data_IF_837115372254
#
_entry.id   IF_837115372254
#
_cell.length_a   1.000
_cell.length_b   1.000
_cell.length_c   1.000
_cell.angle_alpha   90.00
_cell.angle_beta   90.00
_cell.angle_gamma   90.00
#
_symmetry.space_group_name_H-M   'P 1'
#
loop_
_entity.id
_entity.type
_entity.pdbx_description
1 polymer ?
#
# COMPACT_ATOMS: atom_id res chain seq x y z
N UNK A 1 -7.74 -11.89 -2.17
CA UNK A 1 -8.22 -10.38 -2.83
C UNK A 1 -7.97 -10.08 -4.07
N UNK A 2 -8.23 -9.48 -4.95
CA UNK A 2 -8.63 -8.83 -6.34
C UNK A 2 -8.35 -7.60 -6.45
N UNK A 3 -7.90 -7.02 -7.90
CA UNK A 3 -7.65 -5.85 -8.31
C UNK A 3 -9.53 -5.27 -8.87
N UNK A 4 -10.29 -6.13 -8.92
CA UNK A 4 -11.56 -5.57 -8.98
C UNK A 4 -12.48 -5.58 -7.61
N UNK A 5 -12.00 -6.45 -6.72
CA UNK A 5 -12.01 -5.51 -4.93
C UNK A 5 -12.02 -4.16 -4.86
N UNK A 6 -10.65 -4.54 -4.90
CA UNK A 6 -9.92 -2.69 -4.92
C UNK A 6 -10.48 -1.53 -5.54
N UNK A 7 -11.35 -1.98 -7.18
CA UNK A 7 -11.87 -0.77 -7.96
C UNK A 7 -13.12 -0.74 -6.91
N UNK A 8 -14.03 -1.42 -6.79
CA UNK A 8 -14.95 -1.41 -6.18
C UNK A 8 -15.02 -0.51 -4.78
N UNK A 9 -14.00 -1.18 -4.09
CA UNK A 9 -13.98 0.04 -2.81
C UNK A 9 -13.60 1.30 -2.93
N UNK A 10 -12.39 1.61 -3.70
CA UNK A 10 -11.81 3.17 -3.76
C UNK A 10 -13.34 3.84 -4.94
N UNK A 11 -13.69 3.27 -5.56
CA UNK A 11 -14.35 3.78 -6.80
C UNK A 11 -14.50 5.38 -7.04
N UNK A 12 -14.58 5.97 -5.81
CA UNK A 12 -14.74 7.19 -6.50
C UNK A 12 -13.66 8.18 -6.11
N UNK A 13 -13.06 7.31 -5.29
CA UNK A 13 -11.24 8.20 -4.83
C UNK A 13 -10.15 7.41 -5.36
N UNK A 14 -10.34 6.94 -7.16
CA UNK A 14 -9.41 6.77 -7.84
C UNK A 14 -9.30 7.54 -8.47
N UNK A 15 -8.17 8.00 -8.71
CA UNK A 15 -7.93 9.30 -9.83
C UNK A 15 -6.69 8.32 -10.90
N UNK A 16 -7.45 8.39 -12.29
CA UNK A 16 -6.10 8.28 -13.42
C UNK A 16 -5.60 8.81 -13.60
N UNK A 17 -4.03 8.88 -14.10
CA UNK A 17 -2.81 10.30 -14.25
C UNK A 17 -2.66 9.73 -15.26
N UNK A 18 -2.35 10.82 -15.80
CA UNK A 18 -1.44 10.83 -17.49
C UNK A 18 0.09 11.07 -17.42
N UNK A 19 0.39 10.06 -18.45
CA UNK A 19 1.88 10.13 -18.14
C UNK A 19 2.72 10.52 -19.18
N UNK A 20 3.29 10.85 -18.99
CA UNK A 20 4.39 11.52 -20.03
C UNK A 20 5.01 10.65 -20.71
N UNK A 21 5.02 10.88 -22.50
CA UNK A 21 5.97 9.63 -23.12
C UNK A 21 7.13 8.77 -22.67
N UNK A 22 8.00 9.67 -22.06
CA UNK A 22 9.49 9.30 -21.48
C UNK A 22 9.32 8.34 -20.37
N UNK A 23 8.38 8.56 -19.27
CA UNK A 23 7.90 7.44 -18.13
C UNK A 23 6.73 6.50 -18.91
N UNK A 24 6.21 6.35 -20.05
CA UNK A 24 5.41 5.73 -20.44
C UNK A 24 6.60 4.13 -21.19
N UNK A 25 7.62 5.36 -22.08
CA UNK A 25 8.48 3.97 -22.15
C UNK A 25 9.09 3.26 -21.16
N UNK A 26 9.37 3.39 -19.76
CA UNK A 26 10.08 2.78 -18.68
C UNK A 26 9.16 1.89 -17.87
N UNK A 27 8.09 2.53 -18.01
CA UNK A 27 6.86 1.17 -16.91
C UNK A 27 6.89 -0.11 -17.50
N UNK A 28 6.42 -0.70 -16.68
CA UNK A 28 5.89 -2.17 -16.81
C UNK A 28 4.62 -1.80 -17.67
N UNK A 29 4.05 -2.54 -18.55
CA UNK A 29 2.89 -2.84 -18.76
C UNK A 29 1.46 -2.93 -17.75
N UNK A 30 1.63 -3.65 -16.64
CA UNK A 30 0.61 -3.16 -15.73
C UNK A 30 0.95 -2.55 -14.83
N UNK A 31 2.20 -1.77 -14.54
CA UNK A 31 2.28 -0.43 -13.80
C UNK A 31 1.79 0.62 -14.76
N UNK A 32 1.53 0.85 -15.99
CA UNK A 32 0.78 1.60 -17.07
C UNK A 32 -0.71 1.58 -16.97
N UNK A 33 -0.88 0.26 -16.67
CA UNK A 33 -2.63 0.44 -16.64
C UNK A 33 -2.97 0.31 -15.07
N UNK A 34 -2.51 0.38 -14.81
CA UNK A 34 -2.70 0.47 -13.04
C UNK A 34 -2.80 2.22 -12.94
N UNK A 35 -1.92 2.56 -13.26
CA UNK A 35 -1.95 4.14 -13.53
C UNK A 35 -2.82 5.13 -14.43
N UNK A 36 -2.89 4.95 -15.61
CA UNK A 36 -3.75 5.24 -16.26
C UNK A 36 -5.14 4.76 -16.16
N UNK A 37 -5.79 3.64 -15.76
CA UNK A 37 -7.00 2.77 -16.58
C UNK A 37 -7.51 2.74 -15.44
N UNK A 38 -6.93 2.13 -13.69
CA UNK A 38 -7.53 1.81 -12.80
C UNK A 38 -7.18 2.97 -12.32
N UNK A 39 -6.37 3.79 -11.46
CA UNK A 39 -6.21 4.87 -10.88
C UNK A 39 -5.38 4.34 -9.77
N UNK A 40 -4.85 5.35 -9.37
CA UNK A 40 -4.47 5.22 -7.40
C UNK A 40 -5.10 6.02 -6.47
N UNK A 41 -5.64 5.81 -5.58
CA UNK A 41 -6.23 6.93 -4.80
C UNK A 41 -5.14 8.37 -4.88
N UNK A 42 -6.21 9.36 -4.04
CA UNK A 42 -5.22 10.52 -3.77
C UNK A 42 -4.48 10.36 -2.56
N UNK A 43 -5.02 9.49 -1.76
CA UNK A 43 -4.63 9.55 -0.45
C UNK A 43 -5.17 8.37 0.26
N UNK A 44 -4.16 7.84 1.12
CA UNK A 44 -4.59 6.26 1.97
C UNK A 44 -3.63 6.33 2.72
N UNK A 45 -3.96 6.11 4.52
CA UNK A 45 -2.31 6.30 5.42
C UNK A 45 -2.20 7.72 5.48
N UNK A 46 -0.79 7.23 6.05
CA UNK A 46 0.00 8.44 5.61
C UNK A 46 0.59 8.76 3.80
N UNK A 47 0.26 7.65 2.74
CA UNK A 47 0.48 7.88 1.60
C UNK A 47 -0.22 8.60 0.56
N UNK A 48 0.15 10.18 -0.05
CA UNK A 48 -0.36 10.76 -0.80
C UNK A 48 0.19 10.77 -1.66
N UNK A 49 0.02 9.83 -2.79
CA UNK A 49 -0.13 9.76 -4.29
C UNK A 49 -0.18 11.31 -5.30
N UNK A 50 1.19 11.29 -6.27
CA UNK A 50 1.12 12.55 -6.83
C UNK A 50 0.44 12.40 -7.75
N UNK A 51 0.14 13.39 -8.59
CA UNK A 51 -0.50 13.85 -9.79
C UNK A 51 0.14 14.19 -10.50
N UNK A 52 1.28 14.30 -11.04
CA UNK A 52 1.98 14.66 -11.87
C UNK A 52 3.50 13.64 -11.57
N UNK A 53 3.26 12.62 -12.05
CA UNK A 53 4.85 11.51 -12.04
C UNK A 53 6.56 12.02 -12.48
N UNK A 54 7.41 12.26 -11.18
CA UNK A 54 8.55 12.63 -11.79
C UNK A 54 9.63 11.70 -11.13
N UNK A 55 10.50 11.79 -12.53
CA UNK A 55 11.71 10.99 -12.03
C UNK A 55 12.39 11.97 -11.03
N UNK A 56 12.96 10.99 -10.11
CA UNK A 56 14.13 11.27 -9.03
C UNK A 56 15.16 10.99 -9.27
N UNK A 57 15.41 10.36 -10.30
CA UNK A 57 16.90 9.31 -10.96
C UNK A 57 16.31 8.94 -11.98
N UNK A 58 17.41 8.23 -12.98
CA UNK A 58 17.18 7.13 -14.14
C UNK A 58 16.56 6.09 -14.00
N UNK A 59 16.37 5.29 -12.54
CA UNK A 59 15.90 4.50 -11.92
C UNK A 59 14.68 4.61 -11.08
N UNK A 60 14.49 5.48 -10.26
CA UNK A 60 13.21 6.05 -9.57
C UNK A 60 12.74 7.28 -9.99
N UNK A 61 11.13 6.56 -10.12
CA UNK A 61 10.30 7.12 -10.04
C UNK A 61 9.23 7.92 -9.09
N UNK A 62 9.08 9.28 -8.67
CA UNK A 62 8.72 9.62 -7.27
C UNK A 62 6.96 9.07 -7.49
N UNK A 63 6.32 8.67 -6.89
CA UNK A 63 5.32 7.87 -7.30
C UNK A 63 4.06 8.71 -5.81
N UNK A 64 4.58 9.43 -4.78
CA UNK A 64 4.10 9.93 -4.03
C UNK A 64 4.54 10.58 -3.17
N UNK A 65 3.99 10.93 -1.81
CA UNK A 65 4.84 11.02 -0.69
C UNK A 65 4.17 10.84 0.65
N UNK A 66 4.45 10.47 1.90
CA UNK A 66 4.02 10.14 3.20
C UNK A 66 3.88 12.03 3.73
N UNK A 67 3.24 11.98 4.69
CA UNK A 67 2.51 12.74 5.12
C UNK A 67 3.68 13.98 6.16
N UNK A 68 4.84 13.33 6.07
CA UNK A 68 6.51 13.92 6.90
C UNK A 68 7.16 14.26 5.56
N UNK A 69 6.36 14.07 4.35
CA UNK A 69 7.10 14.63 2.77
C UNK A 69 8.15 13.72 2.16
N UNK A 70 8.20 12.53 2.93
CA UNK A 70 9.93 11.71 2.14
C UNK A 70 8.50 10.97 1.39
N UNK A 71 9.59 10.80 0.05
CA UNK A 71 9.19 10.34 -1.39
C UNK A 71 9.01 8.74 -1.20
N UNK A 72 7.90 8.38 -1.86
CA UNK A 72 7.18 7.21 -2.33
C UNK A 72 7.86 6.95 -3.77
N UNK A 73 9.24 5.78 -3.93
CA UNK A 73 9.83 5.72 -5.06
C UNK A 73 9.00 4.39 -5.98
N UNK A 74 8.80 4.45 -6.68
CA UNK A 74 8.89 3.07 -7.80
C UNK A 74 10.05 3.05 -8.50
N UNK A 75 10.86 2.01 -8.24
CA UNK A 75 12.41 1.30 -8.72
C UNK A 75 12.26 0.07 -10.11
N UNK A 76 12.33 1.53 -11.12
CA UNK A 76 12.17 0.80 -12.81
C UNK A 76 12.41 -0.22 -12.80
N UNK A 77 14.02 -0.84 -12.39
CA UNK A 77 14.17 -1.86 -12.43
C UNK A 77 13.85 -3.26 -12.19
N UNK A 78 13.40 -3.12 -10.70
CA UNK A 78 13.21 -4.37 -10.28
C UNK A 78 11.40 -4.26 -9.74
N UNK A 79 10.76 -3.00 -10.37
CA UNK A 79 9.22 -3.02 -9.93
C UNK A 79 8.89 -2.33 -8.56
N UNK A 80 9.91 -2.23 -7.29
CA UNK A 80 10.00 -2.64 -6.25
C UNK A 80 9.36 -0.99 -5.53
N UNK A 81 8.66 -1.16 -4.47
CA UNK A 81 8.39 0.55 -3.81
C UNK A 81 9.14 0.55 -2.99
N UNK A 82 9.67 2.18 -2.49
CA UNK A 82 10.82 2.00 -1.49
C UNK A 82 9.85 3.14 -1.10
N UNK A 83 10.30 3.55 0.53
CA UNK A 83 10.52 5.35 1.03
C UNK A 83 11.85 5.31 0.91
N UNK A 84 11.89 6.88 0.44
CA UNK A 84 13.78 7.06 0.44
C UNK A 84 14.52 7.27 1.27
N UNK A 85 13.91 7.95 2.42
CA UNK A 85 14.58 8.35 3.83
C UNK A 85 15.79 6.97 4.58
N UNK A 86 14.98 6.19 3.92
CA UNK A 86 15.54 4.44 4.54
C UNK A 86 15.70 3.21 3.78
N UNK A 87 15.36 3.66 2.16
CA UNK A 87 14.95 2.73 1.65
C UNK A 87 14.75 2.02 2.57
N UNK A 88 13.16 1.92 2.84
CA UNK A 88 11.89 1.11 3.52
C UNK A 88 11.57 0.33 2.36
N UNK A 89 11.54 -0.66 2.55
CA UNK A 89 10.86 -1.50 1.61
C UNK A 89 9.09 -1.68 1.73
N UNK A 90 8.13 -1.15 0.83
CA UNK A 90 6.96 -0.94 1.17
C UNK A 90 6.30 -2.11 0.50
N UNK A 91 6.39 -2.12 -0.66
CA UNK A 91 6.26 -3.78 -2.02
C UNK A 91 6.72 -4.24 -2.95
N UNK A 92 6.59 -5.70 -3.37
CA UNK A 92 7.23 -5.56 -4.15
C UNK A 92 7.21 -5.36 -5.76
N UNK A 93 5.84 -4.88 -6.23
CA UNK A 93 5.22 -3.94 -6.50
C UNK A 93 4.41 -2.69 -6.85
N UNK A 94 3.91 -1.88 -7.62
CA UNK A 94 2.27 -1.13 -7.18
C UNK A 94 1.52 -1.64 -6.94
N UNK A 95 1.17 -2.64 -7.47
CA UNK A 95 0.03 -3.43 -7.61
C UNK A 95 -0.04 -4.53 -6.45
N UNK A 96 0.72 -4.88 -5.65
CA UNK A 96 1.72 -4.93 -4.18
C UNK A 96 0.76 -4.13 -3.27
N UNK A 97 1.49 -2.68 -3.16
CA UNK A 97 1.42 -1.57 -2.58
C UNK A 97 -0.13 -1.04 -2.32
N UNK A 98 -0.55 -1.32 -3.69
CA UNK A 98 -2.14 -0.55 -3.69
C UNK A 98 -3.24 -2.16 -3.11
N UNK A 99 -2.74 -3.03 -3.58
CA UNK A 99 -3.38 -4.30 -2.46
C UNK A 99 -3.78 -4.42 -1.04
N UNK A 100 -1.87 -4.20 -0.68
CA UNK A 100 -1.95 -4.13 1.39
C UNK A 100 -2.93 -2.83 1.52
N UNK A 101 -2.30 -1.85 1.25
CA UNK A 101 -3.41 -0.74 1.68
C UNK A 101 -4.79 -0.46 1.28
N UNK A 102 -5.52 -1.40 0.42
CA UNK A 102 -6.37 -1.61 0.09
C UNK A 102 -6.95 -2.50 1.80
N UNK A 103 -6.49 -3.73 2.03
CA UNK A 103 -6.37 -4.29 3.11
C UNK A 103 -6.32 -3.91 4.22
N UNK A 104 -5.14 -2.69 4.92
CA UNK A 104 -5.51 -1.87 6.36
C UNK A 104 -6.74 -1.37 5.81
N UNK A 105 -7.44 -0.63 4.72
CA UNK A 105 -8.25 0.90 4.84
C UNK A 105 -9.58 -0.16 4.92
N UNK A 106 -9.55 -1.31 5.02
CA UNK A 106 -10.63 -2.45 4.82
C UNK A 106 -10.70 -2.02 6.20
N UNK A 107 -10.01 -3.61 7.03
CA UNK A 107 -9.94 -3.59 8.49
C UNK A 107 -10.39 -2.46 8.68
N UNK A 108 -10.19 -1.18 8.83
CA UNK A 108 -10.11 0.03 9.87
C UNK A 108 -11.69 0.20 9.42
N UNK A 109 -11.54 0.63 8.15
CA UNK A 109 -13.33 1.43 7.74
C UNK A 109 -14.71 0.34 7.65
N UNK A 110 -14.17 -0.86 7.95
CA UNK A 110 -15.22 -2.25 7.78
C UNK A 110 -15.21 -3.11 9.03
N UNK A 111 -14.12 -3.83 9.14
CA UNK A 111 -13.73 -5.15 9.79
C UNK A 111 -14.12 -4.36 11.07
N UNK A 112 -13.36 -3.52 12.21
CA UNK A 112 -13.22 -3.05 13.17
C UNK A 112 -14.21 -2.96 13.75
N UNK A 113 -15.00 -1.77 13.11
CA UNK A 113 -16.35 -1.28 12.84
C UNK A 113 -17.28 -1.67 13.28
N UNK A 114 -17.67 -3.03 12.24
CA UNK A 114 -18.11 -4.25 12.71
C UNK A 114 -18.19 -4.70 13.55
N UNK A 115 -17.12 -4.66 14.54
CA UNK A 115 -17.07 -5.66 15.70
C UNK A 115 -17.01 -7.12 15.23
N UNK A 116 -16.45 -7.41 13.92
CA UNK A 116 -15.96 -8.71 13.43
C UNK A 116 -15.62 -9.72 14.38
N UNK A 117 -15.00 -9.27 15.20
CA UNK A 117 -14.00 -10.21 16.44
C UNK A 117 -14.47 -9.76 17.46
N UNK A 118 -15.24 -8.54 18.07
CA UNK A 118 -15.53 -7.95 19.00
C UNK A 118 -15.01 -6.44 19.05
N UNK A 119 -15.43 -6.11 20.03
CA UNK A 119 -14.79 -4.76 20.05
C UNK A 119 -12.97 -4.84 19.90
N UNK A 120 -12.49 -3.97 19.64
CA UNK A 120 -11.33 -3.67 19.53
C UNK A 120 -10.10 -3.92 20.47
N UNK A 121 -10.48 -2.80 21.50
CA UNK A 121 -9.71 -2.68 22.96
C UNK A 121 -10.16 -3.84 24.03
N UNK A 122 -11.37 -4.86 23.75
CA UNK A 122 -11.57 -5.74 24.73
C UNK A 122 -10.64 -7.11 24.57
N UNK A 123 -10.71 -7.76 25.96
CA UNK A 123 -10.39 -8.84 25.73
C UNK A 123 -9.16 -9.71 24.53
N UNK A 124 -8.55 -8.11 24.52
CA UNK A 124 -7.16 -8.74 23.47
C UNK A 124 -7.59 -8.43 21.86
N UNK A 125 -9.22 -8.33 21.97
CA UNK A 125 -9.42 -8.81 20.38
C UNK A 125 -8.82 -8.01 19.32
N UNK A 126 -7.68 -6.99 20.01
CA UNK A 126 -6.25 -6.54 18.52
C UNK A 126 -5.88 -7.10 18.58
N UNK A 127 -5.53 -8.38 19.27
CA UNK A 127 -4.61 -9.45 18.39
C UNK A 127 -5.30 -10.50 17.17
N UNK A 128 -6.72 -10.75 17.30
CA UNK A 128 -7.19 -11.16 16.85
C UNK A 128 -7.48 -10.27 15.16
N UNK A 129 -7.66 -9.26 15.31
CA UNK A 129 -7.32 -8.07 14.20
C UNK A 129 -6.54 -8.34 13.47
N UNK A 130 -4.97 -8.33 14.16
CA UNK A 130 -3.73 -8.34 13.68
C UNK A 130 -3.34 -9.57 12.86
N UNK A 131 -3.56 -10.76 13.49
CA UNK A 131 -3.96 -11.68 12.97
C UNK A 131 -4.66 -11.97 11.48
N UNK A 132 -5.77 -11.08 11.46
CA UNK A 132 -6.75 -11.32 10.32
C UNK A 132 -5.87 -10.27 9.08
N UNK A 133 -5.27 -9.40 9.40
CA UNK A 133 -4.90 -8.16 8.39
C UNK A 133 -3.42 -9.06 7.82
N UNK A 134 -2.74 -9.68 8.80
CA UNK A 134 -1.52 -10.96 8.66
C UNK A 134 -1.57 -11.62 7.74
N UNK A 135 -3.12 -12.69 8.18
CA UNK A 135 -3.37 -13.43 7.00
C UNK A 135 -4.41 -12.59 5.88
N UNK A 136 -4.55 -11.61 5.11
CA UNK A 136 -5.24 -11.12 4.16
C UNK A 136 -3.98 -10.54 3.30
N UNK A 137 -2.69 -9.98 4.13
CA UNK A 137 -1.54 -9.63 3.27
C UNK A 137 -0.37 -10.72 2.63
N UNK A 138 -0.36 -11.75 3.74
CA UNK A 138 0.20 -13.02 3.08
C UNK A 138 -0.17 -13.64 1.90
N UNK A 139 -1.62 -13.70 1.94
CA UNK A 139 -2.39 -14.20 0.47
C UNK A 139 -2.07 -12.70 -0.53
N UNK A 140 -1.52 -11.75 -0.39
CA UNK A 140 -1.00 -10.66 -1.53
C UNK A 140 0.75 -10.88 -1.56
N UNK A 141 1.24 -11.22 -0.76
CA UNK A 141 2.50 -11.33 -0.61
C UNK A 141 2.87 -12.53 -0.03
N UNK A 142 3.27 -14.01 -0.15
CA UNK A 142 3.53 -14.93 0.57
C UNK A 142 4.75 -15.06 1.72
N UNK A 143 5.73 -14.10 1.05
CA UNK A 143 6.93 -14.20 1.42
C UNK A 143 6.86 -12.66 2.12
N UNK A 144 6.10 -12.01 2.96
CA UNK A 144 6.06 -10.34 3.34
C UNK A 144 6.60 -10.58 5.04
N UNK A 145 6.68 -11.89 5.67
CA UNK A 145 7.17 -11.72 6.77
C UNK A 145 8.65 -12.60 6.87
N UNK A 146 9.11 -12.76 5.70
CA UNK A 146 10.69 -13.57 5.74
C UNK A 146 11.85 -12.96 5.57
N UNK A 147 11.51 -11.36 6.02
CA UNK A 147 12.30 -10.47 5.99
C UNK A 147 12.59 -9.30 6.68
N UNK A 148 12.32 -10.53 8.51
CA UNK A 148 12.31 -10.35 9.51
C UNK A 148 12.26 -8.71 10.20
N UNK A 149 12.94 -7.22 9.31
CA UNK A 149 13.55 -6.13 10.20
C UNK A 149 13.32 -4.95 9.23
N UNK A 150 12.70 -4.57 8.28
CA UNK A 150 12.56 -4.12 7.08
C UNK A 150 10.97 -3.74 6.41
N UNK A 151 10.04 -4.66 6.46
CA UNK A 151 9.13 -4.35 5.94
C UNK A 151 8.20 -4.07 6.75
N UNK A 152 8.00 -2.45 5.90
CA UNK A 152 6.99 -1.45 7.04
C UNK A 152 5.55 -2.21 7.21
N UNK A 153 4.90 -3.45 6.69
CA UNK A 153 3.68 -3.79 6.51
C UNK A 153 3.96 -4.71 8.16
N UNK A 154 5.10 -5.14 8.69
CA UNK A 154 5.20 -6.47 9.72
C UNK A 154 5.31 -5.63 11.24
N UNK A 155 5.77 -4.32 10.97
CA UNK A 155 5.93 -2.98 12.09
C UNK A 155 4.03 -2.60 12.03
N UNK A 156 3.60 -2.32 11.10
CA UNK A 156 2.31 -2.43 11.48
C UNK A 156 1.37 -3.45 12.11
N UNK A 157 1.35 -4.51 11.33
CA UNK A 157 0.81 -5.53 12.54
C UNK A 157 1.43 -5.65 13.69
N UNK A 158 2.30 -5.84 13.73
CA UNK A 158 2.72 -5.88 15.33
C UNK A 158 2.54 -4.70 16.22
N UNK A 159 1.93 -2.93 15.67
CA UNK A 159 1.35 -2.02 16.37
C UNK A 159 -0.15 -2.43 16.39
N UNK A 160 -0.56 -3.11 15.82
CA UNK A 160 -2.32 -3.63 16.22
C UNK A 160 -1.90 -4.77 16.90
N UNK A 161 -0.78 -5.85 17.14
CA UNK A 161 -1.20 -6.76 17.78
C UNK A 161 -0.74 -6.12 19.50
N UNK A 162 0.05 -5.28 19.73
CA UNK A 162 0.21 -4.26 20.98
C UNK A 162 -0.75 -3.43 20.90
N UNK A 163 -1.76 -3.57 20.37
CA UNK A 163 -2.93 -2.36 20.55
C UNK A 163 -2.51 -0.93 21.00
N UNK A 164 -1.62 -0.47 20.18
CA UNK A 164 -0.96 0.84 20.28
C UNK A 164 -2.27 1.47 18.80
N UNK A 165 -2.04 1.07 18.14
CA UNK A 165 -3.03 2.00 16.87
C UNK A 165 -4.51 1.57 16.59
N UNK A 166 -4.99 2.65 17.25
CA UNK A 166 -6.54 2.84 17.65
C UNK A 166 -6.71 4.45 18.27
#
# INVERSE_FOLDING_TARGET
MTLQNIINHFKSFLVKRVLKPNIMAKLSVEDKLIITEIGLPNKILDFQFTNDLQFKSKSELIIGKTYNKQDILLIIESGNIVKDEDNCFLAKSLKNLILQLYTYDYLWKVIIPEAKFGNYRENYNHKKYAQFLENELLKIDPYLLENDNKYFWGSMIEDIEFGIVG
#
